data_IF_857778889717
#
_entry.id   IF_857778889717
#
_cell.length_a   1.000
_cell.length_b   1.000
_cell.length_c   1.000
_cell.angle_alpha   90.00
_cell.angle_beta   90.00
_cell.angle_gamma   90.00
#
_symmetry.space_group_name_H-M   'P 1'
#
loop_
_entity.id
_entity.type
_entity.pdbx_description
1 polymer ?
#
# COMPACT_ATOMS: atom_id res chain seq x y z
N UNK A 1 3.24 17.19 -24.78
CA UNK A 1 3.85 17.61 -23.20
C UNK A 1 4.78 16.58 -22.78
N UNK A 2 6.06 17.57 -21.51
CA UNK A 2 6.79 16.75 -21.43
C UNK A 2 6.70 17.32 -20.40
N UNK A 3 7.30 16.76 -18.84
CA UNK A 3 7.21 17.13 -17.83
C UNK A 3 8.36 16.53 -16.68
N UNK A 4 9.68 16.94 -16.85
CA UNK A 4 10.60 16.06 -16.31
C UNK A 4 10.28 16.23 -14.29
N UNK A 5 9.19 17.05 -14.11
CA UNK A 5 8.95 16.88 -12.31
C UNK A 5 8.22 15.16 -12.27
N UNK A 6 7.44 15.06 -13.84
CA UNK A 6 6.36 13.56 -13.60
C UNK A 6 7.10 13.12 -13.74
N UNK A 7 8.38 12.59 -14.94
CA UNK A 7 8.91 11.13 -14.81
C UNK A 7 10.25 11.29 -13.06
N UNK A 8 10.76 11.88 -12.79
CA UNK A 8 11.52 12.13 -11.55
C UNK A 8 10.18 11.40 -10.80
N UNK A 9 8.73 11.45 -10.55
CA UNK A 9 8.16 11.23 -9.70
C UNK A 9 7.77 9.91 -9.81
N UNK A 10 7.66 9.46 -11.51
CA UNK A 10 7.41 8.05 -11.57
C UNK A 10 8.48 7.25 -11.32
N UNK A 11 9.64 7.61 -11.79
CA UNK A 11 11.02 6.99 -11.39
C UNK A 11 11.14 6.83 -10.22
N UNK A 12 10.40 7.20 -8.70
CA UNK A 12 10.71 7.12 -7.54
C UNK A 12 9.46 6.22 -6.94
N UNK A 13 8.41 6.36 -7.67
CA UNK A 13 7.29 5.29 -7.87
C UNK A 13 7.62 4.11 -8.09
N UNK A 14 8.44 3.57 -8.80
CA UNK A 14 8.42 2.31 -9.57
C UNK A 14 9.75 2.09 -8.47
N UNK A 15 11.42 2.91 -7.54
CA UNK A 15 11.56 2.15 -6.53
C UNK A 15 10.92 1.79 -5.66
N UNK A 16 9.73 2.33 -5.34
CA UNK A 16 8.91 1.99 -3.95
C UNK A 16 8.32 0.91 -4.16
N UNK A 17 7.65 0.59 -5.01
CA UNK A 17 6.72 -0.76 -5.99
C UNK A 17 7.62 -2.04 -5.72
N UNK A 18 9.24 -1.64 -6.78
CA UNK A 18 10.05 -2.75 -6.39
C UNK A 18 10.65 -2.97 -4.67
N UNK A 19 10.67 -2.23 -3.92
CA UNK A 19 11.49 -2.22 -3.04
C UNK A 19 10.05 -3.07 -1.91
N UNK A 20 8.81 -3.06 -2.26
CA UNK A 20 7.72 -3.88 -1.52
C UNK A 20 7.06 -5.09 -2.02
N UNK A 21 7.61 -5.19 -3.44
CA UNK A 21 7.36 -6.65 -4.04
C UNK A 21 5.73 -6.80 -4.64
N UNK A 22 5.44 -5.45 -5.22
CA UNK A 22 3.97 -5.57 -5.42
C UNK A 22 4.07 -6.01 -7.24
N UNK A 23 3.31 -7.37 -7.05
CA UNK A 23 3.43 -8.25 -8.52
C UNK A 23 2.12 -7.89 -9.53
N UNK A 24 1.31 -6.66 -8.66
CA UNK A 24 -0.31 -6.64 -9.24
C UNK A 24 -1.15 -5.40 -8.42
N UNK A 25 -2.10 -5.16 -8.86
CA UNK A 25 -3.35 -4.10 -8.60
C UNK A 25 -4.50 -4.74 -8.53
N UNK A 26 -5.33 -4.57 -7.53
CA UNK A 26 -4.91 -4.25 -6.48
C UNK A 26 -4.24 -4.24 -5.31
N UNK A 27 -3.45 -3.79 -4.38
CA UNK A 27 -2.64 -4.07 -3.09
C UNK A 27 -2.91 -3.23 -2.19
N UNK A 28 -3.24 -3.59 -0.82
CA UNK A 28 -3.88 -2.87 0.24
C UNK A 28 -2.43 -3.07 1.58
N UNK A 29 -2.37 -2.15 1.86
CA UNK A 29 -1.51 -2.11 3.20
C UNK A 29 -2.13 -1.59 4.39
N UNK A 30 -1.82 -1.84 5.57
CA UNK A 30 -2.27 -0.82 6.63
C UNK A 30 -1.01 -1.04 7.84
N UNK A 31 -0.90 0.19 8.05
CA UNK A 31 0.10 0.25 8.64
C UNK A 31 1.09 -0.42 8.33
N UNK A 32 1.42 -0.72 6.83
CA UNK A 32 2.78 -1.68 6.84
C UNK A 32 2.44 -2.87 6.86
N UNK A 33 1.21 -3.72 6.94
CA UNK A 33 0.60 -4.62 7.13
C UNK A 33 0.12 -5.09 6.10
N UNK A 34 0.57 -6.02 5.08
CA UNK A 34 -0.22 -6.61 3.59
C UNK A 34 -1.59 -7.10 4.16
N UNK A 35 -2.79 -6.14 3.20
CA UNK A 35 -4.26 -7.28 2.87
C UNK A 35 -3.77 -8.52 2.95
N UNK A 36 -3.89 -10.13 3.53
CA UNK A 36 -3.95 -11.36 2.53
C UNK A 36 -5.14 -11.23 1.80
N UNK A 37 -6.06 -11.29 1.96
CA UNK A 37 -7.50 -11.15 1.72
C UNK A 37 -8.18 -9.98 1.03
N UNK A 38 -8.33 -10.37 -0.36
CA UNK A 38 -8.97 -9.08 -0.87
C UNK A 38 -10.33 -9.01 -0.47
N UNK A 39 -10.94 -7.68 -0.55
CA UNK A 39 -12.26 -7.60 0.12
C UNK A 39 -12.38 -6.20 1.10
N UNK A 40 -13.75 -5.82 1.30
CA UNK A 40 -14.20 -4.61 2.06
C UNK A 40 -13.90 -5.36 3.24
N UNK A 41 -14.78 -6.37 3.99
CA UNK A 41 -14.74 -7.01 5.57
C UNK A 41 -13.07 -7.69 5.70
N UNK A 42 -12.44 -7.89 5.33
CA UNK A 42 -10.86 -8.42 5.71
C UNK A 42 -10.32 -7.16 5.71
N UNK A 43 -10.56 -5.94 4.41
CA UNK A 43 -10.09 -4.67 4.81
C UNK A 43 -10.42 -3.81 6.36
N UNK A 44 -11.43 -4.28 6.48
CA UNK A 44 -11.99 -3.61 7.84
C UNK A 44 -11.94 -4.07 8.78
N UNK A 45 -11.46 -5.77 8.89
CA UNK A 45 -11.13 -5.94 10.14
C UNK A 45 -9.77 -5.68 9.94
N UNK A 46 -8.44 -5.59 9.21
CA UNK A 46 -7.79 -5.59 9.37
C UNK A 46 -7.40 -4.09 10.16
N UNK A 47 -8.03 -3.17 9.37
CA UNK A 47 -8.06 -1.55 10.29
C UNK A 47 -8.35 -1.42 11.50
N UNK A 48 -9.11 -2.23 12.22
CA UNK A 48 -10.04 -2.51 13.45
C UNK A 48 -8.57 -2.84 14.48
N UNK A 49 -8.22 -3.86 13.63
CA UNK A 49 -6.76 -4.80 14.39
C UNK A 49 -5.91 -3.63 14.71
N UNK A 50 -5.23 -2.76 13.75
CA UNK A 50 -4.30 -2.10 14.19
C UNK A 50 -4.48 -0.64 14.82
N UNK A 51 -5.96 -0.31 14.41
CA UNK A 51 -6.71 0.43 15.72
C UNK A 51 -6.52 -0.21 17.30
N UNK A 52 -6.94 -1.48 17.45
CA UNK A 52 -7.03 -1.60 18.68
C UNK A 52 -5.99 -2.22 19.53
N UNK A 53 -4.43 -2.33 18.46
CA UNK A 53 -3.17 -2.47 18.90
C UNK A 53 -2.87 -1.44 19.59
N UNK A 54 -2.94 -0.25 18.85
CA UNK A 54 -2.32 0.54 19.43
C UNK A 54 -3.18 1.82 20.52
N UNK A 55 -4.25 0.84 21.16
CA UNK A 55 -5.24 1.61 22.16
C UNK A 55 -4.36 0.55 23.24
N UNK A 56 -3.70 -0.18 23.26
CA UNK A 56 -2.96 -1.30 24.26
C UNK A 56 -1.21 -0.84 24.77
#
# INVERSE_FOLDING_TARGET
>A
MHAPAVDALLERDMRDIRAVDIRGTPTFFVNGRPLQQFGPDPLRQLVNNEVANFRE
#
